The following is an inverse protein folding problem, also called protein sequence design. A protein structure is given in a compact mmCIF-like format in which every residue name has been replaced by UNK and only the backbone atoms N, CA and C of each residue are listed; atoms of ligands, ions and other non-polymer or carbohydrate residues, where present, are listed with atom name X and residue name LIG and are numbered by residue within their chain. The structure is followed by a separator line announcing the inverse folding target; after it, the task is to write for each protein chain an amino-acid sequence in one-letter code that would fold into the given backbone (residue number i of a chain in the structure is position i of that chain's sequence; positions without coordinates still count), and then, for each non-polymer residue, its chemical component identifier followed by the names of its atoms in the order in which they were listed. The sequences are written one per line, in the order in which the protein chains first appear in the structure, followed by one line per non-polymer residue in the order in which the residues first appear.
data_IF_587644687156
#
_entry.id   IF_587644687156
#
_cell.length_a   1.000
_cell.length_b   1.000
_cell.length_c   1.000
_cell.angle_alpha   90.00
_cell.angle_beta   90.00
_cell.angle_gamma   90.00
#
_symmetry.space_group_name_H-M   'P 1'
#
loop_
_entity.id
_entity.type
_entity.pdbx_description
1 polymer ?
#
# COMPACT_ATOMS: atom_id res chain seq x y z
N UNK A 1 12.34 -30.71 15.05
CA UNK A 1 12.42 -29.85 16.41
C UNK A 1 10.65 -28.52 16.22
N UNK A 2 10.05 -29.54 17.53
CA UNK A 2 8.80 -29.01 17.62
C UNK A 2 8.59 -27.62 18.14
N UNK A 3 7.66 -27.06 17.21
CA UNK A 3 7.72 -25.53 17.13
C UNK A 3 7.23 -24.82 18.93
N UNK A 4 7.68 -24.17 19.05
CA UNK A 4 6.90 -23.42 20.65
C UNK A 4 6.02 -23.37 20.26
N UNK A 5 4.31 -23.30 21.42
CA UNK A 5 3.63 -23.32 21.01
C UNK A 5 3.15 -21.79 21.02
N UNK A 6 2.21 -21.16 19.99
CA UNK A 6 2.03 -20.09 20.07
C UNK A 6 0.94 -19.16 21.02
N UNK A 7 1.54 -18.23 21.85
CA UNK A 7 0.09 -17.82 22.75
C UNK A 7 -1.09 -16.88 21.67
N UNK A 8 -1.74 -17.11 21.95
CA UNK A 8 -3.03 -16.76 21.11
C UNK A 8 -3.84 -15.62 22.04
N UNK A 9 -4.16 -16.08 23.64
CA UNK A 9 -4.62 -15.12 24.27
C UNK A 9 -6.17 -15.39 23.99
N UNK A 10 -6.88 -14.03 23.92
CA UNK A 10 -8.41 -13.92 23.49
C UNK A 10 -8.91 -13.35 22.68
N UNK A 11 -7.78 -13.01 21.79
CA UNK A 11 -7.52 -12.29 20.49
C UNK A 11 -8.36 -13.23 19.24
N UNK A 12 -9.18 -12.73 18.71
CA UNK A 12 -9.32 -13.49 17.56
C UNK A 12 -8.66 -13.92 16.44
N UNK A 13 -8.39 -15.17 16.03
CA UNK A 13 -7.27 -15.39 15.38
C UNK A 13 -8.00 -15.82 14.06
N UNK A 14 -7.30 -15.28 13.03
CA UNK A 14 -7.01 -15.12 11.27
C UNK A 14 -6.64 -16.11 10.66
N UNK A 15 -7.31 -17.48 9.78
CA UNK A 15 -6.61 -18.35 9.42
C UNK A 15 -6.26 -17.80 7.78
N UNK A 16 -5.08 -16.72 7.84
CA UNK A 16 -5.18 -16.43 6.74
C UNK A 16 -4.14 -16.55 6.24
N UNK A 17 -2.94 -17.28 7.10
CA UNK A 17 -1.83 -17.62 7.45
C UNK A 17 -1.52 -18.73 7.88
N UNK A 18 -0.80 -19.93 8.29
CA UNK A 18 -0.27 -20.71 8.89
C UNK A 18 0.08 -20.68 10.23
N UNK A 19 0.27 -19.16 10.77
CA UNK A 19 0.98 -19.25 11.81
C UNK A 19 0.37 -19.60 13.34
N UNK A 20 -0.95 -19.87 13.61
CA UNK A 20 -1.53 -20.59 14.32
C UNK A 20 -2.31 -22.31 14.21
N UNK A 21 -1.52 -22.61 13.27
CA UNK A 21 -1.72 -24.14 12.37
C UNK A 21 -0.50 -24.44 12.05
N UNK A 22 -0.42 -25.98 13.30
CA UNK A 22 0.68 -26.67 13.16
C UNK A 22 0.42 -27.89 12.57
N UNK A 23 -1.01 -28.21 12.23
CA UNK A 23 -1.15 -29.45 11.19
C UNK A 23 -2.45 -29.60 10.78
N UNK A 24 -2.52 -29.55 8.87
CA UNK A 24 -3.66 -29.34 8.16
C UNK A 24 -3.30 -30.31 7.59
N UNK A 25 -5.02 -31.38 7.56
CA UNK A 25 -5.13 -32.76 6.39
C UNK A 25 -6.92 -32.18 5.81
N UNK A 26 -6.78 -32.33 4.75
CA UNK A 26 -8.08 -32.60 3.84
C UNK A 26 -8.76 -31.43 4.17
N UNK A 27 -8.01 -29.88 4.14
CA UNK A 27 -8.64 -28.61 3.96
C UNK A 27 -7.50 -28.01 3.13
N UNK A 28 -8.33 -27.02 2.73
CA UNK A 28 -7.52 -26.03 1.79
C UNK A 28 -7.59 -24.56 2.25
N UNK A 29 -7.17 -23.73 1.82
CA UNK A 29 -7.45 -22.03 2.30
C UNK A 29 -7.67 -21.88 0.81
N UNK A 30 -9.12 -20.95 0.72
CA UNK A 30 -9.34 -20.32 -0.64
C UNK A 30 -9.35 -18.81 -0.12
N UNK A 31 -9.12 -17.45 -1.29
CA UNK A 31 -9.58 -16.01 -1.38
C UNK A 31 -10.94 -16.20 -1.49
N UNK A 32 -11.72 -15.32 -1.03
CA UNK A 32 -13.07 -15.37 -1.48
C UNK A 32 -13.12 -14.74 -2.72
N UNK A 33 -14.23 -14.42 -3.53
CA UNK A 33 -14.14 -14.00 -4.75
C UNK A 33 -14.87 -12.51 -4.97
N UNK A 34 -14.08 -11.61 -5.24
CA UNK A 34 -14.42 -10.33 -5.53
C UNK A 34 -15.59 -10.02 -6.69
N UNK A 35 -16.32 -9.14 -5.70
CA UNK A 35 -17.33 -8.96 -7.22
C UNK A 35 -17.43 -7.22 -6.85
N UNK A 36 -17.58 -6.90 -8.82
CA UNK A 36 -17.44 -5.66 -8.66
C UNK A 36 -18.96 -4.96 -8.80
N UNK A 37 -19.18 -3.85 -8.27
CA UNK A 37 -20.74 -3.87 -7.84
C UNK A 37 -21.05 -2.72 -9.29
N UNK A 38 -21.94 -1.81 -8.80
CA UNK A 38 -22.54 -0.99 -10.02
C UNK A 38 -22.85 -2.17 -11.32
N UNK A 39 -23.05 -3.14 -11.27
CA UNK A 39 -22.62 -3.75 -12.90
C UNK A 39 -20.96 -3.61 -13.74
N UNK A 40 -20.17 -3.68 -12.78
CA UNK A 40 -18.89 -3.38 -13.08
C UNK A 40 -18.55 -2.00 -13.94
N UNK A 41 -19.52 -1.01 -13.88
CA UNK A 41 -19.31 0.11 -14.12
C UNK A 41 -18.31 1.10 -13.51
N UNK A 42 -17.67 1.72 -13.18
CA UNK A 42 -17.26 2.70 -12.47
C UNK A 42 -18.05 3.65 -12.06
N UNK A 43 -17.79 3.90 -10.55
CA UNK A 43 -18.85 4.58 -9.41
C UNK A 43 -18.38 5.95 -9.52
N UNK A 44 -17.24 6.45 -9.61
CA UNK A 44 -16.65 7.77 -9.99
C UNK A 44 -15.89 8.05 -11.17
N UNK A 45 -16.62 9.46 -12.00
CA UNK A 45 -16.08 9.72 -13.23
C UNK A 45 -14.60 10.38 -12.56
N UNK A 46 -13.33 9.90 -13.19
CA UNK A 46 -12.04 10.74 -12.57
C UNK A 46 -10.79 9.95 -13.02
N UNK A 47 -9.74 10.53 -12.57
CA UNK A 47 -8.44 9.85 -12.41
C UNK A 47 -8.29 9.06 -11.02
N UNK A 48 -8.47 8.30 -10.84
CA UNK A 48 -8.16 8.03 -9.22
C UNK A 48 -6.97 7.10 -9.12
N UNK A 49 -6.32 8.04 -8.33
CA UNK A 49 -5.01 7.93 -7.32
C UNK A 49 -5.04 8.34 -5.86
N UNK A 50 -5.96 7.58 -5.02
CA UNK A 50 -6.12 8.06 -4.05
C UNK A 50 -6.83 7.35 -2.97
N UNK A 51 -7.91 7.10 -2.09
CA UNK A 51 -8.03 6.53 -1.10
C UNK A 51 -9.91 6.99 -0.59
N UNK A 52 -10.35 5.69 -0.58
CA UNK A 52 -11.69 5.74 -0.11
C UNK A 52 -12.08 5.37 1.61
N UNK A 53 -12.33 6.21 2.20
CA UNK A 53 -12.40 5.78 3.75
C UNK A 53 -13.91 5.86 4.22
N UNK A 54 -14.62 5.16 5.04
CA UNK A 54 -15.72 4.93 5.50
C UNK A 54 -15.63 5.48 7.13
N UNK A 55 -16.44 6.98 7.32
CA UNK A 55 -16.30 7.33 8.18
C UNK A 55 -17.27 8.37 8.48
N UNK A 56 -18.02 8.39 10.26
CA UNK A 56 -18.99 9.03 10.23
C UNK A 56 -20.67 8.94 9.47
N UNK A 57 -20.11 7.21 9.29
CA UNK A 57 -21.85 6.85 8.43
C UNK A 57 -21.28 7.34 6.49
N UNK A 58 -20.17 7.83 6.33
CA UNK A 58 -20.41 8.26 4.84
C UNK A 58 -18.65 7.65 4.54
N UNK A 59 -19.39 6.84 3.11
CA UNK A 59 -17.85 6.85 2.03
C UNK A 59 -17.56 8.49 1.60
N UNK A 60 -15.66 8.49 1.98
CA UNK A 60 -14.85 9.87 1.86
C UNK A 60 -14.26 9.52 0.76
N UNK A 61 -13.92 9.94 -0.32
CA UNK A 61 -13.06 9.84 -1.69
C UNK A 61 -12.38 11.03 -1.61
N UNK A 62 -11.24 10.84 -1.44
CA UNK A 62 -10.28 11.73 -2.50
C UNK A 62 -9.32 11.39 -3.36
N UNK A 63 -9.37 12.14 -4.49
CA UNK A 63 -9.21 11.30 -5.99
C UNK A 63 -7.95 12.66 -6.66
N UNK A 64 -6.89 11.81 -7.49
CA UNK A 64 -6.71 12.51 -7.80
C UNK A 64 -7.26 13.78 -8.96
N UNK A 65 -6.62 15.22 -9.05
CA UNK A 65 -6.44 15.75 -9.51
C UNK A 65 -5.38 17.11 -9.62
N UNK A 66 -5.52 18.24 -9.91
CA UNK A 66 -4.55 19.71 -9.74
C UNK A 66 -5.18 20.60 -9.21
N UNK A 67 -5.42 20.88 -8.07
CA UNK A 67 -5.31 20.36 -6.91
C UNK A 67 -6.07 18.85 -6.67
N UNK A 68 -5.96 17.83 -5.52
CA UNK A 68 -6.95 17.34 -5.39
C UNK A 68 -8.23 17.48 -5.16
N UNK A 69 -9.22 16.50 -5.44
CA UNK A 69 -10.54 16.89 -4.93
C UNK A 69 -10.89 15.90 -3.90
N UNK A 70 -12.33 16.37 -2.97
CA UNK A 70 -12.94 15.39 -2.58
C UNK A 70 -14.12 15.07 -2.30
N UNK A 71 -14.84 14.34 -2.64
CA UNK A 71 -16.24 13.43 -2.77
C UNK A 71 -16.97 12.94 -1.56
N UNK A 72 -18.18 12.59 -1.16
CA UNK A 72 -18.60 12.20 -0.32
C UNK A 72 -19.88 11.45 -1.31
N UNK A 73 -20.16 10.03 -0.60
CA UNK A 73 -21.20 9.04 -1.21
C UNK A 73 -21.88 8.09 0.28
N UNK A 74 -23.09 8.36 0.51
CA UNK A 74 -23.51 7.02 1.44
C UNK A 74 -24.00 6.39 1.66
N UNK A 75 -23.89 5.70 0.20
CA UNK A 75 -23.68 4.26 -0.15
C UNK A 75 -22.81 3.79 -0.93
N UNK A 76 -21.50 4.35 -0.88
CA UNK A 76 -20.06 4.22 -1.72
C UNK A 76 -20.56 3.75 -3.14
N UNK A 77 -21.71 4.17 -3.72
CA UNK A 77 -21.68 4.20 -5.52
C UNK A 77 -22.22 5.27 -5.91
N UNK A 78 -22.37 6.18 -5.32
CA UNK A 78 -22.83 7.67 -5.99
C UNK A 78 -22.45 8.55 -5.31
N UNK A 79 -21.58 9.07 -6.02
CA UNK A 79 -20.26 10.10 -5.26
C UNK A 79 -20.67 11.69 -5.10
N UNK A 80 -20.73 12.46 -4.61
CA UNK A 80 -21.10 14.38 -4.91
C UNK A 80 -19.51 14.73 -4.70
N UNK A 81 -19.32 15.59 -5.97
CA UNK A 81 -18.11 16.34 -5.28
C UNK A 81 -18.14 17.38 -4.59
N UNK A 82 -17.64 17.69 -3.98
CA UNK A 82 -17.41 18.50 -2.61
C UNK A 82 -16.71 19.89 -2.86
N UNK A 83 -15.63 19.16 -2.88
CA UNK A 83 -14.56 20.13 -2.66
C UNK A 83 -12.94 19.87 -3.54
N UNK A 84 -12.41 20.93 -4.02
CA UNK A 84 -10.48 21.04 -4.27
C UNK A 84 -9.89 21.41 -2.96
N UNK A 85 -9.23 20.16 -2.65
CA UNK A 85 -8.11 20.46 -1.35
C UNK A 85 -7.10 21.82 -1.47
N UNK A 86 -7.10 22.03 -0.47
CA UNK A 86 -6.33 23.14 0.37
C UNK A 86 -5.61 23.29 1.31
N UNK A 87 -4.09 24.05 1.06
CA UNK A 87 -3.15 24.04 1.77
C UNK A 87 -1.85 23.29 1.34
N UNK A 88 -1.88 22.50 0.40
CA UNK A 88 -0.79 21.21 -0.30
C UNK A 88 -0.46 22.09 -1.02
N UNK A 89 0.66 21.81 -1.76
CA UNK A 89 1.79 22.54 -2.55
C UNK A 89 1.14 21.56 -3.87
N UNK A 90 0.30 21.64 -4.95
CA UNK A 90 0.35 21.39 -6.16
C UNK A 90 1.81 21.13 -6.86
N UNK A 91 2.50 21.98 -6.92
CA UNK A 91 3.83 21.33 -7.43
C UNK A 91 4.63 20.10 -7.21
N UNK A 92 3.77 19.47 -5.97
CA UNK A 92 4.80 18.25 -5.07
C UNK A 92 3.49 16.96 -5.43
N UNK A 93 2.39 17.17 -6.27
CA UNK A 93 0.83 15.95 -5.72
C UNK A 93 1.32 15.10 -6.89
N UNK A 94 1.49 14.22 -6.84
CA UNK A 94 1.91 13.02 -8.41
C UNK A 94 0.71 12.12 -7.69
N UNK A 95 0.84 11.42 -6.57
CA UNK A 95 -0.17 10.26 -5.89
C UNK A 95 0.23 10.95 -4.40
N UNK A 96 -1.07 10.72 -3.54
CA UNK A 96 -1.32 10.57 -2.01
C UNK A 96 -2.07 9.54 -1.49
N UNK A 97 -1.79 9.03 -0.31
CA UNK A 97 -2.95 8.46 0.43
C UNK A 97 -3.09 9.09 1.48
N UNK A 98 -4.63 8.70 2.30
CA UNK A 98 -5.17 9.33 2.87
C UNK A 98 -5.62 8.64 4.08
N UNK A 99 -5.87 8.93 5.18
CA UNK A 99 -6.04 7.83 6.66
C UNK A 99 -6.64 9.00 7.96
N UNK A 100 -7.58 8.01 8.36
CA UNK A 100 -7.66 8.39 9.23
C UNK A 100 -7.65 7.84 10.50
N UNK A 101 -6.87 8.61 11.62
CA UNK A 101 -5.85 8.49 12.42
C UNK A 101 -6.50 8.03 14.13
N UNK A 102 -6.66 6.29 14.17
CA UNK A 102 -7.07 6.24 15.50
C UNK A 102 -7.20 6.62 16.67
N UNK A 103 -5.45 7.10 16.59
CA UNK A 103 -4.80 7.24 17.88
C UNK A 103 -4.57 8.54 17.94
N UNK A 104 -5.02 9.17 17.43
CA UNK A 104 -4.90 10.77 16.89
C UNK A 104 -6.17 10.94 18.38
N UNK A 105 -5.92 12.12 19.40
CA UNK A 105 -6.29 13.20 20.08
C UNK A 105 -6.46 14.20 19.74
N UNK A 106 -5.94 14.76 19.18
CA UNK A 106 -6.41 16.71 18.74
C UNK A 106 -6.71 16.47 17.53
N UNK A 107 -8.19 16.96 17.41
CA UNK A 107 -9.33 17.08 16.39
C UNK A 107 -8.68 17.52 14.76
N UNK A 108 -7.47 19.16 15.49
CA UNK A 108 -6.42 19.11 14.26
C UNK A 108 -5.99 18.69 13.81
N UNK A 109 -5.80 17.24 14.39
CA UNK A 109 -4.96 16.43 13.46
C UNK A 109 -5.54 15.36 12.65
N UNK A 110 -6.92 14.80 12.76
CA UNK A 110 -7.59 14.08 12.75
C UNK A 110 -7.31 12.58 11.69
N UNK A 111 -7.30 13.83 10.30
CA UNK A 111 -6.69 13.24 9.39
C UNK A 111 -5.38 13.02 9.11
N UNK A 112 -4.49 12.39 8.49
CA UNK A 112 -3.14 12.45 7.71
C UNK A 112 -3.17 12.07 6.22
N UNK A 113 -2.12 12.68 5.44
CA UNK A 113 -1.87 12.75 3.96
C UNK A 113 -0.46 12.27 3.77
N UNK A 114 -0.23 11.17 2.94
CA UNK A 114 1.17 11.10 2.60
C UNK A 114 1.04 11.29 1.27
N UNK A 115 2.26 11.80 0.92
CA UNK A 115 2.44 12.13 -0.92
C UNK A 115 3.69 12.47 -1.60
N UNK A 116 3.90 11.96 -2.81
CA UNK A 116 4.99 11.86 -3.17
C UNK A 116 5.28 13.12 -3.22
N UNK A 117 6.91 13.56 -2.87
CA UNK A 117 7.68 14.63 -3.49
C UNK A 117 8.58 13.95 -4.80
N UNK A 118 8.36 14.72 -5.36
CA UNK A 118 9.06 14.36 -7.07
C UNK A 118 10.26 14.05 -7.24
N UNK A 119 11.13 15.56 -6.78
CA UNK A 119 12.36 15.86 -6.92
C UNK A 119 13.45 15.98 -5.32
N UNK A 120 13.82 15.51 -4.58
CA UNK A 120 14.64 13.94 -5.32
C UNK A 120 13.18 13.09 -4.39
N UNK A 121 12.58 11.87 -4.92
CA UNK A 121 11.48 11.04 -4.89
C UNK A 121 11.88 10.88 -3.54
N UNK A 122 10.19 11.22 -2.44
CA UNK A 122 10.82 10.99 -1.10
C UNK A 122 8.99 11.59 -0.52
N UNK A 123 8.78 11.37 0.71
CA UNK A 123 7.23 11.20 0.97
C UNK A 123 7.42 12.36 2.10
N UNK A 124 6.51 13.09 2.04
CA UNK A 124 6.18 14.37 2.64
C UNK A 124 4.39 13.84 3.33
N UNK A 125 4.07 14.42 4.74
CA UNK A 125 3.14 14.19 5.16
C UNK A 125 2.95 15.31 5.85
N UNK A 126 1.31 15.17 5.84
CA UNK A 126 0.14 16.58 5.96
C UNK A 126 -0.88 15.93 7.21
N UNK A 127 -1.33 16.83 7.73
CA UNK A 127 -2.68 16.71 8.43
C UNK A 127 -3.89 17.56 8.26
N UNK A 128 -5.02 17.15 9.13
CA UNK A 128 -5.98 18.06 8.64
C UNK A 128 -7.23 17.86 9.68
N UNK A 129 -8.17 18.32 10.19
CA UNK A 129 -9.06 18.58 10.91
C UNK A 129 -10.22 17.87 9.75
N UNK A 130 -10.61 18.23 8.82
CA UNK A 130 -11.90 17.58 7.68
C UNK A 130 -11.41 17.33 6.43
N UNK A 131 -10.21 16.98 6.62
CA UNK A 131 -9.66 16.23 4.76
C UNK A 131 -9.86 16.68 4.14
N UNK A 132 -9.84 18.12 4.13
CA UNK A 132 -10.27 19.20 2.93
C UNK A 132 -9.12 20.16 2.95
N UNK A 133 -9.11 21.06 4.07
CA UNK A 133 -7.76 21.71 4.39
C UNK A 133 -6.60 21.23 5.52
N UNK A 134 -5.58 21.32 4.77
CA UNK A 134 -4.39 20.76 5.30
C UNK A 134 -3.52 21.12 5.67
N UNK A 135 -2.66 21.17 6.51
CA UNK A 135 -1.45 21.71 7.03
C UNK A 135 0.05 20.40 6.71
N UNK A 136 0.98 20.68 6.61
CA UNK A 136 2.38 19.84 6.23
C UNK A 136 3.16 20.13 7.65
N UNK A 137 3.57 18.62 7.69
CA UNK A 137 4.47 18.33 8.70
C UNK A 137 5.80 18.97 8.17
N UNK A 138 6.74 19.74 8.54
CA UNK A 138 7.93 19.46 8.72
C UNK A 138 8.27 20.48 7.52
N UNK A 139 7.67 21.74 7.93
CA UNK A 139 6.91 22.77 6.81
C UNK A 139 7.01 22.58 5.24
N UNK A 140 6.10 20.87 4.98
CA UNK A 140 6.50 20.72 3.85
C UNK A 140 7.23 20.02 3.09
N UNK A 141 8.34 19.92 3.25
CA UNK A 141 9.81 19.34 3.37
C UNK A 141 9.76 18.03 3.73
N UNK A 142 10.26 16.97 2.51
CA UNK A 142 10.30 15.77 3.39
C UNK A 142 10.58 15.18 4.54
N UNK A 143 9.62 14.01 4.47
CA UNK A 143 10.40 13.30 5.89
C UNK A 143 10.84 11.73 5.73
N UNK A 144 11.21 11.82 4.59
CA UNK A 144 11.84 10.58 4.17
C UNK A 144 13.36 11.29 3.61
N UNK A 145 13.96 9.72 3.66
CA UNK A 145 15.28 10.08 2.79
C UNK A 145 15.14 10.02 0.88
N UNK A 146 14.33 8.76 0.85
CA UNK A 146 13.77 8.35 -0.43
C UNK A 146 12.79 7.54 0.19
N UNK A 147 11.44 7.73 -0.95
CA UNK A 147 10.21 6.85 -1.32
C UNK A 147 9.89 7.18 -2.33
N UNK A 148 8.51 5.98 -2.81
CA UNK A 148 8.11 5.99 -4.32
C UNK A 148 8.22 7.72 -5.20
N UNK A 149 7.89 7.29 -6.35
CA UNK A 149 7.01 8.76 -6.92
C UNK A 149 5.84 8.27 -7.07
N UNK A 150 5.24 6.97 -6.93
CA UNK A 150 3.84 6.86 -6.30
C UNK A 150 3.27 6.45 -5.07
N UNK A 151 2.96 5.68 -5.21
CA UNK A 151 1.86 5.63 -3.72
C UNK A 151 2.50 5.39 -2.64
N UNK A 152 3.09 6.41 -1.67
CA UNK A 152 3.27 6.32 -0.59
C UNK A 152 2.02 5.99 0.81
N UNK A 153 1.98 5.12 1.79
CA UNK A 153 1.12 5.12 2.52
C UNK A 153 1.70 5.18 3.96
N UNK A 154 0.96 5.53 4.84
CA UNK A 154 1.10 5.75 6.44
C UNK A 154 -0.51 5.42 6.98
N UNK A 155 0.02 3.96 8.10
CA UNK A 155 -0.54 3.94 8.78
C UNK A 155 -0.57 3.84 10.83
N UNK A 156 -1.33 3.77 11.50
CA UNK A 156 -0.88 3.38 12.68
C UNK A 156 -1.06 2.48 12.98
N UNK A 157 0.09 1.43 13.74
CA UNK A 157 -0.15 0.39 13.70
C UNK A 157 -0.13 0.19 15.76
N UNK A 158 -1.19 -0.11 16.50
CA UNK A 158 -1.86 0.04 17.70
C UNK A 158 -1.34 -1.03 18.45
N UNK A 159 -0.89 -2.29 17.95
CA UNK A 159 -0.10 -3.05 18.52
C UNK A 159 1.49 -2.73 18.68
N UNK A 160 1.94 -2.51 18.16
CA UNK A 160 3.78 -1.81 18.25
C UNK A 160 3.97 -0.28 18.41
N UNK A 161 2.38 0.37 18.95
CA UNK A 161 2.39 1.84 18.98
C UNK A 161 3.13 2.41 18.29
N UNK A 162 3.35 2.55 17.04
CA UNK A 162 3.94 2.77 16.20
C UNK A 162 3.13 3.45 14.94
N UNK A 163 3.81 4.57 13.74
CA UNK A 163 3.24 4.75 12.70
C UNK A 163 3.99 3.93 11.71
N UNK A 164 3.63 3.14 10.72
CA UNK A 164 3.88 2.74 9.42
C UNK A 164 3.65 3.68 8.37
N UNK A 165 5.04 3.49 7.80
CA UNK A 165 4.97 4.00 6.50
C UNK A 165 5.78 2.86 5.48
N UNK A 166 4.57 3.18 4.51
CA UNK A 166 5.02 1.51 3.44
C UNK A 166 5.29 2.77 2.44
N UNK A 167 6.61 1.96 1.67
CA UNK A 167 7.04 3.00 0.23
C UNK A 167 7.66 1.80 -0.71
N UNK A 168 6.86 1.99 -1.88
CA UNK A 168 8.37 1.72 -2.88
C UNK A 168 9.47 1.91 -2.71
N UNK A 169 10.27 1.02 -2.56
CA UNK A 169 12.00 1.56 -2.91
C UNK A 169 12.83 0.69 -4.39
N UNK A 170 13.46 1.26 -4.96
CA UNK A 170 14.46 0.67 -5.93
C UNK A 170 15.68 0.08 -5.21
N UNK A 171 15.42 -1.08 -5.51
CA UNK A 171 16.39 -1.61 -5.24
C UNK A 171 17.52 -1.52 -6.16
N UNK A 172 19.25 -1.75 -5.41
CA UNK A 172 20.09 -1.44 -6.78
C UNK A 172 19.83 -2.48 -8.00
N UNK A 173 20.46 -1.79 -8.84
CA UNK A 173 20.49 -2.71 -10.01
C UNK A 173 21.33 -3.41 -10.51
N UNK A 174 20.92 -4.17 -11.10
CA UNK A 174 21.62 -5.60 -11.59
C UNK A 174 22.80 -4.68 -12.55
N UNK A 175 23.35 -5.36 -13.46
CA UNK A 175 24.92 -5.22 -14.30
C UNK A 175 23.67 -5.04 -15.26
N UNK A 176 22.45 -5.14 -15.65
CA UNK A 176 22.10 -5.07 -17.05
C UNK A 176 21.39 -3.76 -16.82
N UNK A 177 21.37 -3.55 -15.77
CA UNK A 177 20.47 -2.04 -15.36
C UNK A 177 19.10 -1.64 -14.94
N UNK A 178 18.69 -3.21 -14.98
CA UNK A 178 17.31 -3.48 -14.94
C UNK A 178 16.70 -2.60 -13.50
N UNK A 179 15.43 -1.83 -13.38
CA UNK A 179 15.05 -1.22 -12.26
C UNK A 179 14.28 -2.46 -11.19
N UNK A 180 14.83 -2.61 -10.04
CA UNK A 180 14.12 -4.04 -9.49
C UNK A 180 13.10 -3.05 -8.09
N UNK A 181 11.84 -2.65 -8.37
CA UNK A 181 10.96 -2.41 -7.62
C UNK A 181 10.59 -3.05 -6.75
N UNK A 182 10.75 -3.06 -5.19
CA UNK A 182 10.03 -3.36 -4.14
C UNK A 182 9.25 -2.29 -3.18
N UNK A 183 9.61 -2.70 -1.64
CA UNK A 183 8.68 -2.13 -0.84
C UNK A 183 9.67 -2.21 0.42
N UNK A 184 9.32 -1.27 0.89
CA UNK A 184 9.93 -0.66 2.61
C UNK A 184 9.16 -0.44 3.54
N UNK A 185 8.96 -0.75 4.54
CA UNK A 185 8.41 -0.75 5.90
C UNK A 185 9.14 0.12 7.15
N UNK A 186 8.67 1.43 7.21
CA UNK A 186 9.40 1.82 8.45
C UNK A 186 8.46 2.21 9.34
N UNK A 187 8.95 2.59 10.48
CA UNK A 187 7.93 3.06 11.84
C UNK A 187 8.57 4.49 12.49
N UNK A 188 7.69 4.68 12.75
CA UNK A 188 7.85 6.32 13.54
C UNK A 188 7.08 6.32 15.16
N UNK A 189 7.29 6.63 15.99
CA UNK A 189 6.73 6.38 17.29
C UNK A 189 6.13 7.77 17.41
N UNK A 190 6.48 8.81 17.26
CA UNK A 190 5.64 10.21 16.73
C UNK A 190 5.81 11.12 15.53
N UNK A 191 5.24 10.94 15.23
CA UNK A 191 5.34 11.90 13.74
C UNK A 191 5.14 13.29 13.53
N UNK A 192 4.22 13.67 14.68
CA UNK A 192 4.02 15.33 15.25
C UNK A 192 5.66 15.80 15.57
N UNK A 193 6.09 15.12 16.72
CA UNK A 193 7.53 15.64 17.66
C UNK A 193 8.52 15.62 16.46
N UNK A 194 8.30 14.25 15.32
CA UNK A 194 9.81 14.00 15.26
C UNK A 194 9.28 13.26 13.93
N UNK A 195 8.90 14.35 12.79
CA UNK A 195 8.65 13.94 11.58
C UNK A 195 9.25 13.02 10.56
N UNK A 196 11.04 13.40 10.73
CA UNK A 196 11.77 12.67 9.88
C UNK A 196 12.29 11.55 10.76
N UNK A 197 11.68 10.93 11.88
CA UNK A 197 12.23 10.15 12.53
C UNK A 197 11.82 8.54 12.00
N UNK A 198 12.14 8.44 10.80
CA UNK A 198 11.78 6.91 10.51
C UNK A 198 13.06 6.13 10.37
N UNK A 199 12.57 4.55 11.09
CA UNK A 199 13.25 3.94 11.07
C UNK A 199 13.07 2.62 10.58
N UNK A 200 13.64 1.98 9.29
CA UNK A 200 13.37 0.87 8.11
C UNK A 200 13.39 -0.27 8.97
N UNK A 201 11.69 -1.33 9.02
CA UNK A 201 12.13 -2.76 9.83
C UNK A 201 11.94 -3.94 9.12
N UNK A 202 11.78 -3.36 7.95
CA UNK A 202 11.43 -4.18 6.83
C UNK A 202 11.76 -3.81 5.11
N UNK A 203 12.73 -4.51 4.35
CA UNK A 203 12.78 -4.47 2.72
C UNK A 203 12.62 -5.52 1.94
N UNK A 204 11.66 -5.54 1.82
CA UNK A 204 11.50 -6.95 0.00
C UNK A 204 11.21 -6.54 -0.85
N UNK A 205 11.56 -7.37 -1.90
CA UNK A 205 11.70 -7.36 -3.21
C UNK A 205 11.54 -8.70 -3.68
N UNK A 206 10.97 -9.47 -4.95
CA UNK A 206 10.99 -10.97 -5.37
C UNK A 206 12.35 -11.33 -5.63
N UNK A 207 12.76 -12.07 -4.97
CA UNK A 207 14.05 -13.32 -4.96
C UNK A 207 14.85 -13.53 -5.60
N UNK A 208 15.94 -14.21 -5.78
CA UNK A 208 16.28 -14.75 -6.47
C UNK A 208 16.11 -16.00 -6.46
N UNK A 209 15.40 -16.59 -6.10
CA UNK A 209 14.71 -18.07 -5.90
C UNK A 209 14.74 -19.01 -7.39
N UNK A 210 14.03 -18.68 -8.31
CA UNK A 210 14.01 -18.58 -9.91
C UNK A 210 14.86 -17.36 -10.44
N UNK A 211 15.89 -17.70 -11.10
CA UNK A 211 16.92 -16.90 -11.63
C UNK A 211 16.17 -15.89 -12.33
N UNK A 212 14.72 -15.64 -12.83
CA UNK A 212 14.00 -14.82 -13.50
C UNK A 212 12.49 -13.77 -12.45
N UNK A 213 12.74 -14.19 -11.10
CA UNK A 213 11.72 -13.60 -10.26
C UNK A 213 11.60 -12.39 -10.04
N UNK A 214 13.21 -11.59 -10.38
CA UNK A 214 13.09 -9.97 -10.56
C UNK A 214 12.60 -9.34 -11.48
N UNK A 215 12.83 -10.25 -12.59
CA UNK A 215 12.00 -9.90 -14.03
C UNK A 215 11.03 -10.22 -14.43
N UNK A 216 10.43 -11.14 -13.53
CA UNK A 216 9.55 -11.53 -13.62
C UNK A 216 8.24 -10.76 -13.02
N UNK A 217 8.28 -10.31 -12.04
CA UNK A 217 7.50 -9.85 -10.81
C UNK A 217 8.43 -8.81 -10.21
N UNK A 218 7.41 -7.25 -10.17
CA UNK A 218 7.86 -6.40 -9.43
C UNK A 218 6.54 -5.45 -8.50
N UNK A 219 7.07 -5.33 -7.04
CA UNK A 219 6.10 -4.90 -6.38
C UNK A 219 5.65 -3.22 -6.70
N UNK A 220 4.94 -3.02 -7.73
CA UNK A 220 4.73 -1.48 -7.91
C UNK A 220 4.49 -0.46 -6.92
N UNK A 221 3.17 -1.46 -5.87
CA UNK A 221 2.45 -0.53 -5.30
C UNK A 221 1.68 -1.32 -4.15
N UNK A 222 1.84 -0.97 -2.16
CA UNK A 222 1.68 -1.91 -1.42
C UNK A 222 0.60 -0.67 -0.70
N UNK A 223 -0.79 -1.48 -0.56
CA UNK A 223 -1.85 -0.51 0.42
C UNK A 223 -1.66 -1.48 1.55
N UNK A 224 -1.63 -1.21 3.09
CA UNK A 224 -1.50 -2.10 4.07
C UNK A 224 -2.97 -1.64 4.60
N UNK A 225 -3.70 -2.40 5.49
CA UNK A 225 -4.96 -2.18 6.62
C UNK A 225 -4.10 -3.41 7.86
N UNK A 226 -4.57 -2.88 8.80
CA UNK A 226 -4.34 -3.86 10.25
C UNK A 226 -5.91 -4.52 10.64
N UNK A 227 -6.29 -5.95 10.88
CA UNK A 227 -7.38 -6.12 11.36
C UNK A 227 -6.62 -7.59 12.17
N UNK A 228 -7.08 -7.59 13.39
CA UNK A 228 -6.77 -8.19 14.31
C UNK A 228 -5.39 -8.77 14.64
N UNK A 229 -4.72 -7.72 14.16
CA UNK A 229 -3.12 -7.90 15.04
C UNK A 229 -2.22 -8.77 13.49
N UNK A 230 -2.91 -8.64 12.63
CA UNK A 230 -2.54 -9.24 11.23
C UNK A 230 -2.73 -7.56 10.16
N UNK A 231 -1.44 -7.40 9.35
CA UNK A 231 -1.06 -7.13 8.34
C UNK A 231 -1.40 -7.46 7.20
N UNK A 232 -2.63 -6.58 6.27
CA UNK A 232 -3.13 -6.98 5.07
C UNK A 232 -2.56 -5.93 4.37
N UNK A 233 -1.50 -7.01 3.41
CA UNK A 233 -1.57 -5.94 1.86
C UNK A 233 -2.15 -6.15 0.72
N UNK A 234 -2.76 -5.41 0.34
CA UNK A 234 -3.36 -5.33 -1.38
C UNK A 234 -1.65 -4.82 -2.03
N UNK A 235 -1.43 -5.69 -3.04
CA UNK A 235 0.01 -5.50 -3.92
C UNK A 235 -0.30 -5.43 -4.91
N UNK A 236 -0.28 -4.18 -5.60
CA UNK A 236 0.15 -4.08 -7.14
C UNK A 236 0.90 -4.55 -7.59
N UNK A 237 1.27 -6.04 -8.39
CA UNK A 237 2.64 -6.51 -8.95
C UNK A 237 2.64 -6.63 -10.10
N UNK A 238 3.53 -6.00 -10.97
CA UNK A 238 3.98 -5.72 -12.19
C UNK A 238 4.81 -7.44 -12.57
N UNK A 239 3.48 -7.96 -13.29
CA UNK A 239 3.64 -9.52 -13.69
C UNK A 239 4.36 -9.22 -14.99
N UNK A 240 5.44 -9.99 -15.58
CA UNK A 240 5.92 -10.29 -16.94
C UNK A 240 5.02 -11.45 -17.47
N UNK A 241 4.33 -11.56 -18.06
CA UNK A 241 3.57 -13.02 -18.38
C UNK A 241 3.83 -13.32 -19.63
N UNK A 242 4.84 -14.25 -20.15
CA UNK A 242 5.06 -14.38 -21.25
C UNK A 242 3.60 -15.05 -21.93
N UNK A 243 3.84 -15.25 -23.46
CA UNK A 243 1.89 -15.74 -24.13
C UNK A 243 2.79 -16.86 -23.88
N UNK A 244 1.78 -18.08 -24.16
CA UNK A 244 1.95 -19.70 -24.09
C UNK A 244 2.47 -19.44 -25.19
N UNK A 245 3.61 -20.22 -25.19
CA UNK A 245 4.84 -20.79 -25.73
C UNK A 245 5.83 -19.93 -26.43
N UNK A 246 5.57 -18.65 -26.25
CA UNK A 246 6.55 -17.51 -25.93
C UNK A 246 8.30 -17.48 -25.04
N UNK A 247 9.59 -17.70 -25.31
CA UNK A 247 10.14 -17.48 -24.47
C UNK A 247 10.40 -16.26 -23.53
N UNK A 248 10.12 -16.30 -22.37
CA UNK A 248 10.59 -15.60 -21.46
C UNK A 248 11.82 -14.54 -21.98
N UNK A 249 10.99 -12.88 -22.41
CA UNK A 249 12.08 -12.11 -23.28
C UNK A 249 12.91 -11.62 -22.16
N UNK A 250 14.13 -12.19 -21.46
CA UNK A 250 14.97 -11.99 -20.00
C UNK A 250 15.54 -10.47 -20.52
N UNK A 251 15.85 -9.58 -21.57
CA UNK A 251 16.24 -8.49 -22.45
C UNK A 251 15.88 -7.52 -21.34
N UNK A 252 17.07 -6.60 -20.68
CA UNK A 252 16.10 -5.67 -19.84
C UNK A 252 15.79 -4.26 -20.48
N UNK A 253 15.40 -4.39 -21.46
CA UNK A 253 14.47 -3.42 -22.40
C UNK A 253 13.07 -2.53 -21.37
N UNK A 254 13.72 -1.46 -20.59
CA UNK A 254 13.26 -1.02 -19.58
C UNK A 254 11.98 -0.26 -20.40
N UNK A 255 12.36 0.22 -21.56
CA UNK A 255 11.47 0.89 -22.65
C UNK A 255 10.11 0.21 -22.73
N UNK A 256 10.19 -1.05 -23.25
CA UNK A 256 9.00 -1.78 -23.96
C UNK A 256 8.81 -2.83 -22.34
N UNK A 257 8.80 -2.46 -21.20
CA UNK A 257 8.16 -3.26 -20.44
C UNK A 257 7.22 -2.84 -20.25
N UNK A 258 6.83 -1.57 -20.02
CA UNK A 258 4.94 -0.94 -19.77
C UNK A 258 4.78 -1.75 -21.07
N UNK A 259 4.53 -1.86 -22.29
CA UNK A 259 3.83 -2.63 -23.13
C UNK A 259 3.36 -3.62 -22.76
N UNK A 260 3.86 -4.67 -22.07
CA UNK A 260 4.01 -6.08 -21.94
C UNK A 260 3.45 -6.32 -20.40
N UNK A 261 3.55 -5.56 -19.45
CA UNK A 261 3.55 -5.59 -18.22
C UNK A 261 1.92 -5.43 -17.92
N UNK A 262 1.46 -6.60 -17.30
CA UNK A 262 0.14 -6.61 -16.67
C UNK A 262 0.37 -6.36 -14.95
N UNK A 263 -0.48 -5.84 -14.48
CA UNK A 263 -0.71 -5.54 -12.72
C UNK A 263 -2.21 -6.10 -12.75
N UNK A 264 -1.62 -7.18 -11.73
CA UNK A 264 -2.72 -7.96 -11.00
C UNK A 264 -2.25 -7.42 -9.56
N UNK A 265 -3.15 -7.28 -8.82
CA UNK A 265 -3.74 -7.05 -7.43
C UNK A 265 -4.01 -8.48 -6.57
N UNK A 266 -2.43 -9.26 -5.95
CA UNK A 266 -2.60 -9.82 -4.74
C UNK A 266 -2.54 -9.34 -3.32
N UNK A 267 -3.58 -10.24 -2.42
CA UNK A 267 -3.13 -10.84 -0.94
C UNK A 267 -1.98 -10.78 -0.43
N UNK A 268 -1.37 -10.11 0.14
CA UNK A 268 -0.57 -10.90 0.98
C UNK A 268 -0.45 -10.45 2.55
N UNK A 269 -0.26 -11.09 3.77
CA UNK A 269 -0.15 -11.01 5.21
C UNK A 269 1.00 -10.98 6.00
N UNK A 270 0.92 -10.55 7.01
CA UNK A 270 2.01 -10.09 7.40
C UNK A 270 1.99 -9.84 9.42
N UNK A 271 2.64 -10.48 10.12
CA UNK A 271 2.60 -10.28 11.64
C UNK A 271 3.34 -9.55 12.30
N UNK A 272 3.25 -8.51 12.93
CA UNK A 272 4.24 -7.30 13.28
C UNK A 272 5.51 -6.89 12.13
N UNK A 273 6.70 -7.46 12.35
CA UNK A 273 7.84 -7.09 11.46
C UNK A 273 8.17 -8.44 10.62
N UNK A 274 7.28 -9.34 10.89
CA UNK A 274 7.60 -10.50 9.99
C UNK A 274 8.03 -10.41 8.32
N UNK A 275 8.13 -11.29 7.67
CA UNK A 275 8.35 -10.81 6.45
C UNK A 275 6.68 -10.88 5.97
N UNK A 276 6.05 -10.46 4.52
CA UNK A 276 5.50 -10.68 3.94
C UNK A 276 4.99 -11.98 3.62
N UNK A 277 4.17 -12.88 3.68
CA UNK A 277 3.24 -14.39 3.48
C UNK A 277 2.73 -13.99 2.00
N UNK A 278 3.28 -14.27 0.65
CA UNK A 278 2.83 -14.52 -0.30
C UNK A 278 2.61 -15.23 -1.44
N UNK A 279 2.13 -16.49 -0.24
CA UNK A 279 1.74 -17.37 -1.18
C UNK A 279 0.91 -17.60 -2.46
N UNK A 280 -0.47 -16.23 -2.13
CA UNK A 280 -1.19 -16.12 -3.03
C UNK A 280 -0.88 -15.34 -4.55
N UNK A 281 0.58 -14.87 -4.20
CA UNK A 281 1.12 -14.24 -5.32
C UNK A 281 1.82 -15.49 -5.90
N UNK A 282 2.92 -16.37 -5.38
CA UNK A 282 3.53 -17.12 -6.17
C UNK A 282 2.71 -18.56 -6.84
N UNK A 283 1.27 -18.62 -6.00
CA UNK A 283 0.40 -19.48 -6.53
C UNK A 283 -0.56 -18.99 -7.91
N UNK A 284 0.26 -17.76 -8.40
CA UNK A 284 -1.09 -17.03 -9.31
C UNK A 284 -2.15 -16.83 -9.48
N UNK A 285 -2.96 -16.33 -8.24
CA UNK A 285 -4.07 -16.27 -7.38
C UNK A 285 -4.15 -14.97 -7.00
N UNK A 286 -4.33 -13.90 -8.55
CA UNK A 286 -4.71 -13.00 -8.48
C UNK A 286 -6.19 -12.60 -7.20
N UNK A 287 -6.08 -11.53 -6.24
CA UNK A 287 -7.36 -11.08 -5.76
C UNK A 287 -8.19 -10.56 -6.14
N UNK A 288 -7.62 -9.19 -7.44
CA UNK A 288 -8.81 -8.75 -8.27
C UNK A 288 -7.99 -8.94 -9.51
N UNK A 289 -8.65 -9.23 -10.85
CA UNK A 289 -8.34 -9.25 -12.32
C UNK A 289 -9.46 -7.91 -12.62
#
# INVERSE_FOLDING_TARGET
MTAEPVSVGLRKQLLVDDWVVAEKSGVTRELGRVEKQNGGKPVFEGYFYGTVLQDEGKFKLWYRGNPYGYAESADGLHFDKISLLKGLDPAHHNTASFYIDPNETDPAHRYKICYAYLRPHAAVLGYSADGIHWNAYNDGKPVTHRAADTYNQIVWDAEAKVYRMFTRTDFARPADGLEVRGTRDMVNPDIKANPRNWRTVREWKFGKGAEDEIYRRQIYALTDWIHEGVHFALMSVYENIPKPGAPYDRRPNHHKRHEHDIVNFYIGTARGNAMWDLNWVYAEKPFVL
#
